data_IF_827129420949
#
_entry.id   IF_827129420949
#
_cell.length_a   1.000
_cell.length_b   1.000
_cell.length_c   1.000
_cell.angle_alpha   90.00
_cell.angle_beta   90.00
_cell.angle_gamma   90.00
#
_symmetry.space_group_name_H-M   'P 1'
#
loop_
_entity.id
_entity.type
_entity.pdbx_description
1 polymer ?
#
# COMPACT_ATOMS: atom_id res chain seq x y z
N UNK A 1 11.37 -57.43 33.88
CA UNK A 1 12.13 -56.65 33.43
C UNK A 1 11.89 -55.30 32.90
N UNK A 2 12.32 -55.66 31.54
CA UNK A 2 12.26 -54.33 30.64
C UNK A 2 11.12 -54.11 30.60
N UNK A 3 10.40 -54.53 30.67
CA UNK A 3 9.07 -54.35 29.81
C UNK A 3 8.16 -53.22 31.10
N UNK A 4 8.52 -53.25 32.09
CA UNK A 4 8.21 -52.58 33.48
C UNK A 4 9.83 -51.02 33.46
N UNK A 5 10.27 -51.43 32.90
CA UNK A 5 11.34 -50.26 32.61
C UNK A 5 10.96 -49.44 31.88
N UNK A 6 10.43 -49.47 30.82
CA UNK A 6 9.80 -49.28 29.40
C UNK A 6 8.33 -48.54 30.31
N UNK A 7 7.48 -49.26 30.87
CA UNK A 7 6.24 -48.39 30.93
C UNK A 7 6.70 -47.34 32.36
N UNK A 8 7.33 -47.39 33.06
CA UNK A 8 7.64 -46.51 33.59
C UNK A 8 8.47 -45.33 33.45
N UNK A 9 9.28 -45.38 31.94
CA UNK A 9 9.73 -44.38 30.75
C UNK A 9 8.65 -43.63 30.18
N UNK A 10 7.65 -44.15 29.89
CA UNK A 10 6.27 -44.03 29.28
C UNK A 10 5.32 -43.27 30.10
N UNK A 11 5.59 -43.42 31.31
CA UNK A 11 4.45 -42.58 32.40
C UNK A 11 5.23 -41.68 32.54
N UNK A 12 6.83 -41.14 32.67
CA UNK A 12 7.12 -40.34 33.31
C UNK A 12 7.47 -38.64 32.51
N UNK A 13 6.53 -39.32 30.85
CA UNK A 13 6.75 -38.03 30.22
C UNK A 13 5.16 -37.80 30.72
N UNK A 14 4.71 -36.93 31.52
CA UNK A 14 3.80 -35.83 32.12
C UNK A 14 4.03 -34.86 30.95
N UNK A 15 3.37 -35.30 29.78
CA UNK A 15 3.51 -34.50 28.76
C UNK A 15 2.18 -33.38 29.42
N UNK A 16 2.41 -32.31 30.23
CA UNK A 16 1.57 -31.67 30.54
C UNK A 16 0.56 -30.36 29.35
N UNK A 17 -0.24 -31.35 29.18
CA UNK A 17 -0.93 -31.00 27.43
C UNK A 17 -1.18 -30.03 27.52
N UNK A 18 -1.97 -29.11 27.17
CA UNK A 18 -3.06 -28.01 26.86
C UNK A 18 -4.46 -28.42 27.39
N UNK A 19 -5.27 -27.69 28.43
CA UNK A 19 -6.77 -28.28 28.60
C UNK A 19 -7.55 -27.72 27.46
N UNK A 20 -8.62 -28.57 27.55
CA UNK A 20 -9.55 -27.81 26.28
C UNK A 20 -10.20 -26.35 26.59
N UNK A 21 -10.08 -26.34 27.89
CA UNK A 21 -10.44 -25.13 28.21
C UNK A 21 -9.78 -23.83 27.91
N UNK A 22 -7.97 -24.03 28.20
CA UNK A 22 -7.58 -23.41 27.76
C UNK A 22 -7.31 -22.62 26.55
N UNK A 23 -7.87 -23.82 25.19
CA UNK A 23 -7.68 -23.60 24.17
C UNK A 23 -9.05 -22.50 23.63
N UNK A 24 -10.09 -23.06 24.30
CA UNK A 24 -11.00 -22.19 24.44
C UNK A 24 -11.13 -20.91 24.30
N UNK A 25 -10.47 -20.48 26.05
CA UNK A 25 -10.64 -19.47 26.42
C UNK A 25 -9.74 -18.10 25.46
N UNK A 26 -8.25 -18.48 25.00
CA UNK A 26 -7.35 -17.93 24.06
C UNK A 26 -8.18 -17.43 22.64
N UNK A 27 -8.81 -18.41 22.32
CA UNK A 27 -9.89 -18.53 20.92
C UNK A 27 -10.38 -17.78 21.35
N UNK A 28 -11.67 -17.49 22.32
CA UNK A 28 -12.82 -16.31 22.62
C UNK A 28 -11.97 -14.90 22.15
N UNK A 29 -11.16 -14.99 23.64
CA UNK A 29 -9.80 -13.44 23.36
C UNK A 29 -9.61 -13.06 22.15
N UNK A 30 -9.49 -14.13 21.65
CA UNK A 30 -8.29 -13.81 20.16
C UNK A 30 -9.59 -12.95 19.26
N UNK A 31 -10.71 -13.82 19.29
CA UNK A 31 -12.36 -13.58 18.58
C UNK A 31 -12.66 -12.17 19.25
N UNK A 32 -12.78 -11.66 20.35
CA UNK A 32 -12.77 -10.23 20.28
C UNK A 32 -11.98 -9.28 20.32
N UNK A 33 -10.97 -9.71 20.65
CA UNK A 33 -9.38 -8.70 19.48
C UNK A 33 -9.95 -8.21 18.05
N UNK A 34 -10.11 -9.41 17.37
CA UNK A 34 -10.18 -9.22 15.96
C UNK A 34 -11.55 -8.66 15.31
N UNK A 35 -12.28 -8.90 16.36
CA UNK A 35 -13.82 -8.04 16.01
C UNK A 35 -13.71 -6.25 16.03
N UNK A 36 -12.62 -5.84 17.45
CA UNK A 36 -12.46 -4.55 16.96
C UNK A 36 -11.54 -4.33 16.59
N UNK A 37 -10.45 -4.91 16.05
CA UNK A 37 -9.25 -4.45 15.21
C UNK A 37 -9.49 -4.22 14.05
N UNK A 38 -9.81 -5.42 13.17
CA UNK A 38 -10.34 -5.96 11.44
C UNK A 38 -11.09 -4.17 11.44
N UNK A 39 -12.32 -4.00 11.68
CA UNK A 39 -13.05 -2.50 11.25
C UNK A 39 -11.87 -1.46 10.85
N UNK A 40 -10.89 -1.40 12.56
CA UNK A 40 -10.12 -0.49 12.57
C UNK A 40 -9.07 -0.15 11.53
N UNK A 41 -8.57 -1.18 11.43
CA UNK A 41 -7.44 -1.86 10.11
C UNK A 41 -7.92 -1.13 9.37
N UNK A 42 -9.05 -1.90 8.26
CA UNK A 42 -9.41 -1.47 7.16
C UNK A 42 -9.54 0.13 6.65
N UNK A 43 -10.03 0.74 8.29
CA UNK A 43 -10.47 2.65 7.40
C UNK A 43 -9.01 2.87 7.72
N UNK A 44 -8.34 2.58 8.36
CA UNK A 44 -6.76 3.18 8.55
C UNK A 44 -5.93 2.60 6.73
N UNK A 45 -6.01 1.42 6.66
CA UNK A 45 -5.98 0.37 5.34
C UNK A 45 -5.95 1.94 4.08
N UNK A 46 -7.28 2.24 4.39
CA UNK A 46 -7.94 2.68 3.30
C UNK A 46 -7.27 4.91 3.01
N UNK A 47 -7.10 5.63 4.34
CA UNK A 47 -6.23 6.37 4.53
C UNK A 47 -4.86 6.27 4.08
N UNK A 48 -4.34 5.47 4.61
CA UNK A 48 -2.92 5.15 3.66
C UNK A 48 -2.47 5.13 2.73
N UNK A 49 -3.62 4.44 1.58
CA UNK A 49 -3.65 4.39 0.22
C UNK A 49 -3.84 5.66 -0.25
N UNK A 50 -4.96 6.36 -0.17
CA UNK A 50 -5.49 7.80 -0.25
C UNK A 50 -3.96 8.61 -0.06
N UNK A 51 -3.31 8.61 0.89
CA UNK A 51 -1.99 9.47 1.26
C UNK A 51 -0.98 9.14 0.34
N UNK A 52 -0.86 7.94 0.16
CA UNK A 52 0.26 7.20 -0.58
C UNK A 52 0.23 7.17 -2.16
N UNK A 53 -1.19 7.90 -3.09
CA UNK A 53 -1.53 8.37 -4.36
C UNK A 53 -1.34 9.31 -4.24
N UNK A 54 -1.63 10.06 -3.08
CA UNK A 54 -1.48 11.84 -3.33
C UNK A 54 -0.03 11.79 -2.71
N UNK A 55 1.19 11.28 -2.31
CA UNK A 55 2.35 11.82 -2.20
C UNK A 55 3.12 10.90 -3.35
N UNK A 56 2.60 9.86 -4.08
CA UNK A 56 3.08 10.10 -5.94
C UNK A 56 3.15 10.76 -6.50
N UNK A 57 1.80 11.49 -6.65
CA UNK A 57 1.02 12.63 -7.50
C UNK A 57 2.70 14.19 -7.57
N UNK A 58 2.21 13.98 -5.99
CA UNK A 58 3.23 15.01 -5.70
C UNK A 58 4.48 14.98 -5.79
N UNK A 59 5.47 14.00 -5.43
CA UNK A 59 7.16 13.68 -5.88
C UNK A 59 7.34 13.71 -7.17
N UNK A 60 6.27 13.51 -8.26
CA UNK A 60 6.13 13.40 -9.51
C UNK A 60 6.66 14.71 -10.14
N UNK A 61 5.63 15.77 -9.81
CA UNK A 61 5.56 17.64 -9.74
C UNK A 61 7.64 17.68 -10.31
N UNK A 62 8.14 17.65 -9.05
CA UNK A 62 9.81 18.18 -10.08
C UNK A 62 9.88 18.41 -11.05
N UNK A 63 10.17 16.09 -11.83
CA UNK A 63 10.59 16.04 -12.59
C UNK A 63 9.39 16.01 -13.85
N UNK A 64 8.45 16.21 -13.81
CA UNK A 64 7.37 17.20 -14.92
C UNK A 64 7.32 18.49 -15.31
N UNK A 65 8.25 19.08 -14.11
CA UNK A 65 8.43 20.61 -14.59
C UNK A 65 10.12 20.41 -14.84
N UNK A 66 10.76 19.69 -14.87
CA UNK A 66 12.33 19.51 -15.18
C UNK A 66 12.04 19.15 -16.42
N UNK A 67 11.40 18.42 -16.90
CA UNK A 67 10.76 17.51 -18.79
C UNK A 67 10.69 18.93 -19.24
N UNK A 68 9.83 19.80 -18.14
CA UNK A 68 8.64 21.12 -19.09
C UNK A 68 10.24 22.03 -19.32
N UNK A 69 11.21 21.98 -17.92
CA UNK A 69 12.60 22.72 -18.45
C UNK A 69 13.69 22.81 -19.64
N UNK A 70 14.00 21.21 -19.92
CA UNK A 70 14.43 20.71 -20.71
C UNK A 70 13.82 20.91 -22.31
N UNK A 71 12.65 20.87 -22.67
CA UNK A 71 11.81 20.63 -23.57
C UNK A 71 10.95 21.71 -24.38
N UNK A 72 10.50 22.64 -23.09
CA UNK A 72 9.51 23.68 -23.06
C UNK A 72 8.02 23.16 -23.79
N UNK A 73 7.90 22.28 -23.51
CA UNK A 73 6.82 21.91 -23.98
C UNK A 73 6.17 20.10 -22.73
N UNK A 74 5.20 20.29 -22.71
CA UNK A 74 4.61 18.76 -22.21
C UNK A 74 4.34 17.78 -23.20
N UNK A 75 4.37 18.03 -24.53
CA UNK A 75 3.92 16.93 -25.80
C UNK A 75 5.19 16.04 -25.89
N UNK A 76 4.82 14.50 -25.56
CA UNK A 76 5.66 13.77 -25.67
C UNK A 76 6.33 13.02 -24.50
N UNK A 77 5.85 13.98 -23.59
CA UNK A 77 5.86 13.41 -22.11
C UNK A 77 5.82 11.92 -21.74
N UNK A 78 6.52 11.04 -21.14
CA UNK A 78 6.59 9.67 -21.18
C UNK A 78 6.49 9.24 -19.42
N UNK A 79 6.22 8.18 -19.06
CA UNK A 79 6.72 7.50 -17.95
C UNK A 79 8.17 7.72 -17.48
N UNK A 80 8.26 7.01 -19.08
CA UNK A 80 10.28 6.33 -19.10
C UNK A 80 11.11 7.95 -19.31
N UNK A 81 10.46 8.89 -19.85
CA UNK A 81 11.21 10.21 -19.75
C UNK A 81 11.04 10.66 -18.02
N UNK A 82 10.25 10.76 -17.67
CA UNK A 82 10.37 11.25 -16.10
C UNK A 82 10.92 10.63 -15.35
N UNK A 83 11.08 9.16 -15.47
CA UNK A 83 11.90 8.07 -14.71
C UNK A 83 13.71 8.52 -14.55
N UNK A 84 13.60 9.04 -15.93
CA UNK A 84 14.77 8.99 -16.48
C UNK A 84 15.51 10.45 -15.98
N UNK A 85 14.88 11.50 -15.09
CA UNK A 85 14.75 12.46 -14.72
C UNK A 85 15.13 12.20 -13.19
N UNK A 86 14.06 11.29 -12.69
CA UNK A 86 14.11 10.75 -11.25
C UNK A 86 13.22 9.30 -11.48
N UNK A 87 14.18 8.16 -11.24
CA UNK A 87 13.73 6.90 -11.05
C UNK A 87 12.81 6.27 -10.12
N UNK A 88 12.73 7.05 -8.82
CA UNK A 88 11.63 7.00 -7.88
C UNK A 88 10.43 7.48 -8.39
N UNK A 89 9.59 8.03 -9.65
CA UNK A 89 8.65 8.41 -10.61
C UNK A 89 7.86 6.97 -10.10
N UNK A 90 6.31 7.52 -9.66
CA UNK A 90 5.52 6.04 -9.52
C UNK A 90 4.12 6.55 -10.04
N UNK A 91 4.12 8.03 -10.85
CA UNK A 91 3.11 8.07 -11.93
C UNK A 91 2.53 7.34 -12.93
N UNK A 92 1.91 7.72 -13.63
CA UNK A 92 1.31 7.53 -14.69
C UNK A 92 0.84 8.82 -15.53
N UNK A 93 1.36 8.73 -16.54
CA UNK A 93 0.82 10.26 -17.58
C UNK A 93 0.02 9.78 -18.39
N UNK A 94 -1.02 10.77 -18.34
CA UNK A 94 -2.37 10.95 -18.98
C UNK A 94 -2.18 11.37 -20.64
N UNK A 95 -3.42 10.98 -21.62
CA UNK A 95 -3.20 10.81 -22.67
C UNK A 95 -3.27 12.16 -23.05
N UNK A 96 -3.38 13.00 -22.68
CA UNK A 96 -3.97 14.27 -23.23
C UNK A 96 -2.74 15.44 -22.96
N UNK A 97 -2.11 15.41 -23.66
CA UNK A 97 -0.20 16.12 -23.24
C UNK A 97 -0.32 17.47 -24.38
N UNK A 98 0.07 18.81 -23.79
CA UNK A 98 -0.29 19.80 -24.86
C UNK A 98 1.36 20.61 -24.79
N UNK A 99 1.06 21.58 -25.40
CA UNK A 99 2.36 22.67 -25.15
C UNK A 99 2.52 23.18 -23.63
N UNK A 100 0.90 23.42 -22.83
CA UNK A 100 1.09 23.88 -21.93
C UNK A 100 0.39 23.26 -20.84
N UNK A 101 -0.35 21.87 -21.17
CA UNK A 101 -1.21 20.73 -20.11
C UNK A 101 -0.49 19.74 -19.83
N UNK A 102 -0.47 19.34 -19.28
CA UNK A 102 -0.16 17.80 -18.46
C UNK A 102 -1.16 17.50 -17.72
N UNK A 103 -1.48 16.15 -17.56
CA UNK A 103 -1.84 15.42 -16.39
C UNK A 103 -1.26 13.97 -16.18
N UNK A 104 -0.88 14.17 -14.68
CA UNK A 104 -0.30 12.62 -14.37
C UNK A 104 -0.83 12.26 -13.16
N UNK A 105 -1.18 10.83 -12.97
CA UNK A 105 -2.28 10.44 -11.73
C UNK A 105 -1.47 8.95 -11.14
N UNK A 106 -1.80 8.59 -10.24
CA UNK A 106 -1.79 7.40 -9.37
C UNK A 106 -2.39 6.86 -8.80
N UNK A 107 -2.88 5.30 -8.50
CA UNK A 107 -4.05 5.00 -8.33
C UNK A 107 -3.06 3.66 -7.33
N UNK A 108 -3.64 3.94 -5.61
CA UNK A 108 -3.68 2.69 -4.47
C UNK A 108 -4.51 2.36 -3.84
N UNK A 109 -4.47 1.00 -3.78
CA UNK A 109 -6.06 1.10 -3.46
C UNK A 109 -7.31 0.90 -3.72
N UNK A 110 -7.18 1.14 -4.80
CA UNK A 110 -8.32 1.76 -5.53
C UNK A 110 -9.12 3.20 -5.86
N UNK A 111 -7.90 4.09 -4.88
CA UNK A 111 -7.86 5.40 -5.09
C UNK A 111 -7.56 6.17 -5.93
N UNK A 112 -7.65 6.86 -6.66
CA UNK A 112 -6.86 7.49 -7.49
C UNK A 112 -7.10 9.07 -7.20
N UNK A 113 -5.72 9.83 -7.23
CA UNK A 113 -5.17 10.93 -7.81
C UNK A 113 -3.97 11.33 -8.88
N UNK A 114 -4.66 12.80 -8.81
CA UNK A 114 -4.54 13.08 -10.23
C UNK A 114 -3.50 14.92 -10.27
N UNK A 115 -2.89 15.45 -11.35
CA UNK A 115 -3.20 16.84 -11.19
C UNK A 115 -3.12 17.04 -12.66
N UNK A 116 -4.06 17.41 -12.77
CA UNK A 116 -4.37 18.45 -14.12
C UNK A 116 -4.11 19.49 -14.62
N UNK A 117 -3.00 19.39 -14.75
CA UNK A 117 -2.14 21.02 -15.53
C UNK A 117 -1.28 21.70 -14.12
N UNK A 118 -0.27 22.54 -13.92
CA UNK A 118 0.24 22.81 -13.70
C UNK A 118 -0.16 24.36 -12.61
N UNK A 119 -1.43 24.90 -12.63
CA UNK A 119 -2.14 25.56 -11.78
C UNK A 119 -3.41 24.85 -11.34
N UNK A 120 -3.70 23.48 -11.46
CA UNK A 120 -4.72 22.58 -10.77
C UNK A 120 -3.88 22.21 -9.16
N UNK A 121 -4.59 21.86 -8.32
CA UNK A 121 -4.74 21.11 -7.14
C UNK A 121 -4.51 19.61 -7.29
N UNK A 122 -3.87 18.84 -6.56
CA UNK A 122 -4.21 17.74 -7.09
C UNK A 122 -5.45 16.92 -6.25
N UNK A 123 -6.18 16.46 -6.95
CA UNK A 123 -7.38 16.00 -6.72
C UNK A 123 -8.50 14.21 -7.26
N UNK A 124 -8.85 14.23 -7.17
CA UNK A 124 -9.42 13.00 -7.80
C UNK A 124 -10.03 12.71 -9.02
N UNK A 125 -9.83 14.12 -9.80
CA UNK A 125 -10.44 14.03 -11.02
C UNK A 125 -9.76 12.83 -11.82
N UNK A 126 -9.81 12.31 -12.96
CA UNK A 126 -9.41 11.36 -13.75
C UNK A 126 -9.29 12.57 -14.90
N UNK A 127 -7.71 11.55 -15.58
CA UNK A 127 -6.93 12.72 -16.35
C UNK A 127 -7.73 12.73 -17.74
N UNK A 128 -7.94 13.37 -18.33
CA UNK A 128 -8.97 14.17 -19.77
C UNK A 128 -7.91 14.15 -20.67
#
# INVERSE_FOLDING_TARGET
MLVNKLRQRLSSKEESGFTLIELLIVLVIIGILLAIAVPSYLGFKDRAAKTAAQANVRSSIPSVEAYYADNGTYVGMSVAALKAIDAGVKVSVGATLTATHYCVYNTQGGFLYSKNGSAAAIGTAACT
#
